data_IF_384607414751
#
_entry.id   IF_384607414751
#
_cell.length_a   1.000
_cell.length_b   1.000
_cell.length_c   1.000
_cell.angle_alpha   90.00
_cell.angle_beta   90.00
_cell.angle_gamma   90.00
#
_symmetry.space_group_name_H-M   'P 1'
#
loop_
_entity.id
_entity.type
_entity.pdbx_description
1 polymer ?
#
# COMPACT_ATOMS: atom_id res chain seq x y z
N UNK A 1 -15.62 3.52 18.19
CA UNK A 1 -15.20 2.40 17.16
C UNK A 1 -17.01 1.92 16.65
N UNK A 2 -17.71 2.28 15.74
CA UNK A 2 -18.84 1.37 14.89
C UNK A 2 -18.71 0.10 14.97
N UNK A 3 -19.51 -0.78 14.70
CA UNK A 3 -19.64 -2.08 14.20
C UNK A 3 -19.38 -2.55 12.75
N UNK A 4 -18.80 -1.84 12.30
CA UNK A 4 -18.32 -2.06 11.03
C UNK A 4 -16.99 -2.42 11.16
N UNK A 5 -16.20 -1.36 12.02
CA UNK A 5 -15.22 -0.91 12.58
C UNK A 5 -14.37 -2.12 13.72
N UNK A 6 -15.97 -2.56 14.23
CA UNK A 6 -15.30 -4.10 15.36
C UNK A 6 -15.37 -5.32 14.45
N UNK A 7 -15.85 -5.34 13.36
CA UNK A 7 -15.98 -6.48 12.47
C UNK A 7 -14.35 -6.65 11.60
N UNK A 8 -13.79 -5.19 11.53
CA UNK A 8 -12.63 -5.00 10.66
C UNK A 8 -11.84 -5.58 11.58
N UNK A 9 -11.53 -4.94 13.04
CA UNK A 9 -10.93 -5.33 14.40
C UNK A 9 -10.93 -6.55 14.43
N UNK A 10 -11.55 -7.32 14.81
CA UNK A 10 -11.88 -9.16 14.58
C UNK A 10 -11.06 -9.89 13.71
N UNK A 11 -11.30 -9.34 12.33
CA UNK A 11 -10.49 -9.69 11.03
C UNK A 11 -9.24 -9.81 10.89
N UNK A 12 -8.63 -8.35 11.50
CA UNK A 12 -6.92 -7.80 12.03
C UNK A 12 -6.05 -8.83 12.95
N UNK A 13 -7.08 -9.01 13.78
CA UNK A 13 -6.44 -9.89 15.46
C UNK A 13 -6.52 -10.88 14.66
N UNK A 14 -7.55 -12.05 14.23
CA UNK A 14 -7.33 -12.78 13.31
C UNK A 14 -6.15 -13.31 12.60
N UNK A 15 -5.93 -12.48 11.58
CA UNK A 15 -4.89 -12.47 10.44
C UNK A 15 -3.34 -12.40 11.17
N UNK A 16 -3.40 -11.49 12.60
CA UNK A 16 -2.14 -11.39 13.13
C UNK A 16 -2.15 -12.54 13.48
N UNK A 17 -3.07 -12.93 14.35
CA UNK A 17 -2.83 -14.39 15.39
C UNK A 17 -2.42 -16.04 14.43
N UNK A 18 -3.05 -16.22 13.63
CA UNK A 18 -3.11 -17.20 12.88
C UNK A 18 -2.98 -17.27 11.55
N UNK A 19 -2.23 -16.43 10.41
CA UNK A 19 -2.61 -16.10 9.31
C UNK A 19 -1.50 -15.68 8.34
N UNK A 20 -0.66 -15.03 9.39
CA UNK A 20 0.58 -14.39 9.12
C UNK A 20 0.32 -12.57 8.47
N UNK A 21 -0.53 -12.15 8.66
CA UNK A 21 -0.74 -10.88 8.40
C UNK A 21 -0.06 -9.76 9.82
N UNK A 22 0.80 -8.72 9.30
CA UNK A 22 1.51 -8.45 9.77
C UNK A 22 1.70 -6.61 9.86
N UNK A 23 0.87 -6.07 9.03
CA UNK A 23 1.11 -4.96 8.53
C UNK A 23 -0.82 -4.48 7.99
N UNK A 24 -1.58 -3.56 8.13
CA UNK A 24 -2.36 -2.75 7.30
C UNK A 24 -1.60 -1.88 6.46
N UNK A 25 -2.08 -1.35 5.15
CA UNK A 25 -1.85 -0.53 4.18
C UNK A 25 -2.93 0.61 3.71
N UNK A 26 -2.15 2.07 3.68
CA UNK A 26 -2.65 2.65 2.97
C UNK A 26 -2.11 3.93 2.09
N UNK A 27 -2.45 4.37 0.97
CA UNK A 27 -2.18 5.18 -0.21
C UNK A 27 -2.58 6.64 -0.29
N UNK A 28 -1.74 7.41 0.12
CA UNK A 28 -2.28 8.85 -0.54
C UNK A 28 -1.75 8.71 -1.72
N UNK A 29 -0.98 8.22 -2.52
CA UNK A 29 -1.33 8.10 -3.80
C UNK A 29 -2.33 7.51 -4.33
N UNK A 30 -2.43 6.25 -5.26
CA UNK A 30 -3.83 5.82 -5.93
C UNK A 30 -4.67 6.06 -4.99
N UNK A 31 -5.16 6.03 -3.98
CA UNK A 31 -6.28 5.87 -3.14
C UNK A 31 -6.63 7.70 -2.75
N UNK A 32 -5.61 8.17 -2.90
CA UNK A 32 -6.30 9.62 -2.03
C UNK A 32 -6.63 9.26 -0.58
N UNK A 33 -5.81 8.95 0.12
CA UNK A 33 -6.45 8.18 1.53
C UNK A 33 -6.25 9.78 2.41
N UNK A 34 -7.27 10.55 2.89
CA UNK A 34 -7.13 11.15 3.78
C UNK A 34 -6.64 11.30 5.06
N UNK A 35 -6.65 12.40 5.63
CA UNK A 35 -5.90 12.08 7.22
C UNK A 35 -6.45 11.14 8.29
N UNK A 36 -7.62 11.87 8.36
CA UNK A 36 -9.28 11.81 8.88
C UNK A 36 -9.49 10.03 8.56
N UNK A 37 -9.55 9.65 7.15
CA UNK A 37 -9.61 7.88 7.02
C UNK A 37 -8.30 7.45 7.48
N UNK A 38 -7.13 8.02 7.18
CA UNK A 38 -5.78 6.66 7.92
C UNK A 38 -6.12 7.01 9.72
N UNK A 39 -6.75 8.49 10.66
CA UNK A 39 -6.57 8.08 11.55
C UNK A 39 -7.20 7.22 12.20
N UNK A 40 -8.54 6.78 11.57
CA UNK A 40 -9.46 5.82 11.82
C UNK A 40 -8.81 4.07 11.25
N UNK A 41 -8.26 4.25 10.12
CA UNK A 41 -7.74 3.02 10.04
C UNK A 41 -6.53 2.59 10.99
N UNK A 42 -5.55 3.56 11.65
CA UNK A 42 -4.53 3.51 11.97
C UNK A 42 -4.98 3.21 13.91
N UNK A 43 -6.10 3.46 14.08
CA UNK A 43 -6.75 3.14 15.23
C UNK A 43 -7.31 1.82 15.50
N UNK A 44 -7.73 1.32 14.22
CA UNK A 44 -8.17 -0.16 14.17
C UNK A 44 -7.06 -1.15 13.97
N UNK A 45 -6.11 -0.61 13.42
CA UNK A 45 -4.40 -1.66 13.41
C UNK A 45 -3.99 -2.03 14.80
N UNK A 46 -3.73 -0.64 15.11
CA UNK A 46 -2.94 -0.48 16.89
C UNK A 46 -3.92 -1.47 17.57
N UNK A 47 -5.15 -1.39 18.02
CA UNK A 47 -5.69 -2.14 18.49
C UNK A 47 -5.98 -3.96 18.41
N UNK A 48 -5.47 -3.91 17.20
CA UNK A 48 -5.16 -5.42 16.92
C UNK A 48 -3.25 -5.54 16.89
N UNK A 49 -2.30 -4.78 17.16
CA UNK A 49 -1.26 -4.67 17.71
C UNK A 49 -0.39 -4.99 16.34
N UNK A 50 -1.25 -4.78 14.92
CA UNK A 50 -0.88 -4.14 13.74
C UNK A 50 0.43 -3.03 13.04
N UNK A 51 1.10 -3.20 12.59
CA UNK A 51 2.49 -2.54 12.09
C UNK A 51 1.30 -1.75 10.59
N UNK A 52 1.62 -0.57 10.44
CA UNK A 52 1.30 -0.01 9.63
C UNK A 52 2.21 0.50 8.34
N UNK A 53 1.69 0.41 7.03
CA UNK A 53 2.31 1.20 6.18
C UNK A 53 1.54 1.89 5.28
N UNK A 54 2.10 2.94 4.58
CA UNK A 54 1.70 4.11 4.02
C UNK A 54 2.60 4.22 2.80
N UNK A 55 1.92 4.11 1.52
CA UNK A 55 2.48 4.70 -0.04
C UNK A 55 2.29 6.21 -0.05
N UNK A 56 3.37 6.45 -0.03
CA UNK A 56 3.47 7.96 -0.44
C UNK A 56 3.05 8.48 -1.80
N UNK A 57 2.85 9.91 -2.01
CA UNK A 57 2.44 10.34 -3.56
C UNK A 57 3.56 10.42 -3.99
N UNK A 58 4.90 10.46 -4.08
CA UNK A 58 6.11 10.18 -4.78
C UNK A 58 7.36 10.29 -4.00
N UNK A 59 8.41 10.37 -4.87
CA UNK A 59 9.69 10.04 -4.63
C UNK A 59 10.11 11.00 -3.47
N UNK A 60 9.75 12.93 -3.75
CA UNK A 60 10.24 13.71 -2.79
C UNK A 60 8.68 14.46 -2.08
N UNK A 61 7.96 13.08 -1.81
CA UNK A 61 6.44 14.23 -1.52
C UNK A 61 7.07 14.08 0.37
N UNK A 62 7.81 15.36 0.50
CA UNK A 62 7.69 15.69 2.26
C UNK A 62 6.98 15.69 3.07
N UNK A 63 5.97 16.09 2.66
CA UNK A 63 4.79 16.24 3.21
C UNK A 63 3.99 15.10 3.81
N UNK A 64 4.10 14.09 2.65
CA UNK A 64 3.44 12.87 3.14
C UNK A 64 4.55 12.20 4.51
N UNK A 65 6.15 12.40 3.96
CA UNK A 65 6.94 12.01 5.13
C UNK A 65 6.71 12.53 6.21
N UNK A 66 6.27 13.61 6.21
CA UNK A 66 6.04 14.43 7.37
C UNK A 66 4.85 13.80 7.95
N UNK A 67 4.03 13.82 7.83
CA UNK A 67 3.01 13.11 8.15
C UNK A 67 2.86 11.71 8.65
N UNK A 68 3.52 10.83 7.76
CA UNK A 68 4.25 9.10 8.42
C UNK A 68 5.13 9.24 9.94
N UNK A 69 5.65 10.26 10.05
CA UNK A 69 6.01 10.17 10.65
C UNK A 69 5.84 10.66 12.05
N UNK A 70 4.36 12.00 12.06
CA UNK A 70 3.26 12.40 12.93
C UNK A 70 2.91 10.95 13.11
N UNK A 71 2.16 10.72 12.74
CA UNK A 71 1.36 9.35 12.71
C UNK A 71 1.79 8.18 13.17
N UNK A 72 3.45 7.95 13.25
CA UNK A 72 4.48 6.44 13.32
C UNK A 72 3.72 5.52 12.12
N UNK A 73 4.34 5.81 11.20
CA UNK A 73 4.23 4.78 10.27
C UNK A 73 5.48 3.70 10.42
N UNK A 74 5.44 2.71 10.23
CA UNK A 74 5.95 1.44 10.31
C UNK A 74 6.86 1.21 8.66
N UNK A 75 6.16 1.08 8.14
CA UNK A 75 6.04 1.09 6.44
C UNK A 75 6.12 2.24 6.02
N UNK A 76 7.39 2.71 4.85
CA UNK A 76 7.24 4.28 3.86
C UNK A 76 7.89 3.40 2.58
N UNK A 77 6.51 3.49 1.69
CA UNK A 77 6.60 2.89 -0.14
C UNK A 77 6.73 4.24 -0.38
N UNK A 78 7.82 4.51 -1.58
CA UNK A 78 7.52 5.22 -2.37
C UNK A 78 6.99 4.75 -3.66
N UNK A 79 6.42 5.35 -4.39
CA UNK A 79 5.82 4.90 -5.82
C UNK A 79 6.54 5.37 -6.80
N UNK A 80 6.14 4.53 -7.86
CA UNK A 80 7.10 5.72 -9.59
C UNK A 80 8.56 5.45 -9.34
N UNK A 81 9.66 4.98 -8.28
CA UNK A 81 10.87 4.92 -8.55
C UNK A 81 11.32 4.76 -9.85
N UNK A 82 11.47 5.73 -10.97
CA UNK A 82 11.98 5.12 -12.23
C UNK A 82 13.26 5.00 -12.85
N UNK A 83 14.07 6.37 -11.49
CA UNK A 83 15.63 6.10 -12.27
C UNK A 83 16.23 6.44 -10.70
N UNK A 84 17.34 6.02 -10.86
CA UNK A 84 18.84 6.03 -10.16
C UNK A 84 18.76 7.32 -9.01
N UNK A 85 18.50 8.40 -10.38
CA UNK A 85 18.18 9.28 -9.50
C UNK A 85 16.88 10.21 -8.84
N UNK A 86 15.92 9.57 -9.14
CA UNK A 86 14.65 9.34 -8.62
C UNK A 86 15.10 8.74 -7.08
N UNK A 87 15.51 7.76 -7.15
CA UNK A 87 16.07 7.01 -6.09
C UNK A 87 16.57 7.92 -4.93
N UNK A 88 17.98 8.22 -5.85
CA UNK A 88 18.44 9.23 -4.98
C UNK A 88 17.60 10.42 -4.00
N UNK A 89 16.67 10.78 -4.87
CA UNK A 89 16.04 11.92 -4.34
C UNK A 89 15.15 11.53 -2.93
N UNK A 90 14.10 10.31 -3.49
CA UNK A 90 13.40 9.31 -2.44
C UNK A 90 14.75 9.78 -1.15
N UNK A 91 15.79 8.78 -1.06
CA UNK A 91 16.49 9.06 0.17
C UNK A 91 16.96 9.98 0.79
N UNK A 92 17.54 11.27 -0.29
CA UNK A 92 17.48 12.80 0.09
C UNK A 92 16.38 13.21 1.05
N UNK A 93 15.32 12.53 0.57
CA UNK A 93 14.06 13.21 1.20
C UNK A 93 13.44 12.62 2.35
N UNK A 94 13.62 11.17 2.59
CA UNK A 94 13.60 10.69 3.86
C UNK A 94 14.49 11.11 4.68
N UNK A 95 16.26 11.02 4.45
CA UNK A 95 17.45 11.70 5.68
C UNK A 95 16.77 12.95 5.95
N UNK A 96 16.39 13.81 5.19
CA UNK A 96 15.56 15.64 5.57
C UNK A 96 14.91 15.65 6.81
N UNK A 97 13.44 13.74 6.57
CA UNK A 97 12.67 14.66 7.60
C UNK A 97 12.79 13.00 8.57
N UNK A 98 13.67 12.42 8.62
CA UNK A 98 13.95 11.21 9.88
C UNK A 98 15.36 11.40 9.85
N UNK A 99 15.80 11.63 11.24
CA UNK A 99 16.64 11.35 11.76
C UNK A 99 17.12 10.24 11.68
N UNK A 100 18.86 9.95 11.93
CA UNK A 100 18.81 7.92 12.09
C UNK A 100 18.61 7.43 13.07
N UNK A 101 17.73 7.84 14.19
CA UNK A 101 17.31 7.33 15.32
C UNK A 101 15.98 7.01 15.21
N UNK A 102 15.55 7.89 14.62
CA UNK A 102 13.92 7.41 13.69
C UNK A 102 13.62 6.48 12.87
N UNK A 103 15.05 6.78 12.09
CA UNK A 103 14.86 5.74 11.13
C UNK A 103 14.94 4.29 11.30
N UNK A 104 15.63 3.82 12.60
CA UNK A 104 15.95 2.69 13.25
C UNK A 104 14.08 1.75 13.42
N UNK A 105 12.89 2.50 13.43
CA UNK A 105 11.19 2.26 13.73
C UNK A 105 11.10 2.19 12.65
N UNK A 106 11.33 2.70 11.25
CA UNK A 106 10.43 2.97 9.86
C UNK A 106 11.44 2.40 9.07
N UNK A 107 10.91 1.63 8.17
CA UNK A 107 11.35 0.86 7.02
C UNK A 107 11.04 1.39 5.88
N UNK A 108 12.11 1.81 5.19
CA UNK A 108 11.92 2.73 4.14
C UNK A 108 12.33 1.63 2.75
N UNK A 109 11.18 1.74 1.25
CA UNK A 109 10.63 1.22 0.32
C UNK A 109 10.41 1.72 -0.54
N UNK A 110 10.91 1.53 -2.37
CA UNK A 110 10.84 1.68 -3.14
C UNK A 110 10.19 0.79 -3.91
N UNK A 111 8.97 1.38 -4.82
CA UNK A 111 8.54 0.75 -5.64
C UNK A 111 9.50 -0.02 -7.45
N UNK A 112 9.40 -0.82 -7.46
CA UNK A 112 9.46 -1.66 -8.68
C UNK A 112 8.17 -1.91 -9.41
N UNK A 113 7.68 -1.10 -10.07
CA UNK A 113 6.70 -1.06 -10.76
C UNK A 113 6.30 -0.56 -12.39
N UNK A 114 7.61 -0.32 -12.94
CA UNK A 114 7.83 -0.32 -14.47
C UNK A 114 8.86 -1.22 -15.05
N UNK A 115 8.81 -0.80 -16.40
CA UNK A 115 9.60 -2.01 -17.21
C UNK A 115 10.72 -0.43 -17.25
N UNK A 116 10.94 0.64 -17.17
CA UNK A 116 11.82 1.66 -16.94
C UNK A 116 12.55 1.68 -15.66
N UNK A 117 12.15 1.27 -14.44
CA UNK A 117 12.57 0.78 -12.94
C UNK A 117 13.47 -0.27 -13.29
N UNK A 118 12.88 -1.79 -13.94
CA UNK A 118 13.61 -2.72 -14.32
C UNK A 118 14.73 -2.50 -15.07
N UNK A 119 15.19 -1.57 -15.94
CA UNK A 119 15.96 -1.56 -16.78
C UNK A 119 17.21 -1.03 -16.17
N UNK A 120 17.07 -0.14 -14.85
CA UNK A 120 17.75 0.53 -13.96
C UNK A 120 18.05 -0.84 -12.56
N UNK A 121 17.87 -1.30 -12.84
CA UNK A 121 17.07 -2.10 -10.92
C UNK A 121 18.77 -2.58 -10.67
N UNK A 122 20.14 -2.81 -10.92
CA UNK A 122 20.96 -3.22 -11.13
C UNK A 122 22.00 -1.77 -9.56
N UNK A 123 21.51 -1.18 -10.77
CA UNK A 123 22.20 0.09 -10.13
C UNK A 123 21.36 0.79 -8.90
N UNK A 124 20.20 0.25 -9.10
CA UNK A 124 19.36 1.05 -7.74
C UNK A 124 19.33 0.76 -6.78
N UNK A 125 19.51 -0.94 -7.15
CA UNK A 125 19.69 -1.94 -6.00
C UNK A 125 20.78 -1.82 -4.90
N UNK A 126 22.42 -1.21 -5.78
CA UNK A 126 23.00 -1.15 -5.27
C UNK A 126 23.17 0.16 -4.60
N UNK A 127 22.65 1.65 -5.15
CA UNK A 127 22.05 2.74 -4.22
C UNK A 127 20.74 2.68 -3.20
N UNK A 128 20.44 1.65 -3.35
CA UNK A 128 19.15 1.35 -1.97
C UNK A 128 19.95 0.53 -0.84
N UNK A 129 21.16 -0.12 -1.42
CA UNK A 129 21.80 -0.95 -0.18
C UNK A 129 22.93 -0.30 0.49
N UNK A 130 23.18 1.25 -0.12
CA UNK A 130 24.27 2.11 0.55
C UNK A 130 23.84 2.07 2.22
N UNK A 131 24.78 2.71 2.71
CA UNK A 131 25.08 3.01 4.49
C UNK A 131 23.51 4.01 4.92
N UNK A 132 22.71 4.67 4.20
CA UNK A 132 21.60 5.72 4.04
C UNK A 132 20.78 5.65 2.98
N UNK A 133 20.59 4.22 2.63
CA UNK A 133 19.84 3.90 1.89
C UNK A 133 18.47 3.78 1.91
N UNK A 134 18.11 2.89 1.41
CA UNK A 134 16.67 2.25 2.23
C UNK A 134 16.76 0.68 2.12
N UNK A 135 15.72 0.51 2.84
CA UNK A 135 15.49 -0.80 3.69
C UNK A 135 15.14 -2.25 2.54
N UNK A 136 14.11 -1.39 1.59
CA UNK A 136 14.15 -2.80 0.85
C UNK A 136 13.32 -1.88 -0.57
N UNK A 137 12.36 -3.65 -1.75
CA UNK A 137 12.01 -2.93 -2.92
C UNK A 137 10.20 -3.47 -3.14
N UNK A 138 9.21 -2.99 -3.61
CA UNK A 138 8.19 -3.89 -3.70
C UNK A 138 8.04 -4.17 -5.18
N UNK A 139 7.88 -4.81 -5.38
CA UNK A 139 7.63 -5.17 -6.99
C UNK A 139 5.86 -5.54 -6.93
N UNK A 140 5.61 -4.14 -8.06
CA UNK A 140 4.21 -3.96 -8.12
C UNK A 140 3.70 -4.69 -9.80
N UNK A 141 3.37 -5.73 -9.41
CA UNK A 141 2.85 -6.67 -10.67
C UNK A 141 1.67 -5.57 -11.52
N UNK A 142 0.87 -5.22 -11.04
CA UNK A 142 -0.25 -4.62 -11.82
C UNK A 142 0.29 -3.34 -13.04
N UNK A 143 0.83 -2.51 -12.06
CA UNK A 143 1.69 -1.38 -13.13
C UNK A 143 2.59 -1.95 -13.61
N UNK A 144 3.19 -2.97 -13.31
CA UNK A 144 4.79 -3.50 -14.40
C UNK A 144 3.99 -4.13 -15.74
N UNK A 145 2.80 -4.51 -14.94
CA UNK A 145 2.49 -5.37 -16.32
C UNK A 145 1.41 -4.19 -17.11
N UNK A 146 1.28 -3.12 -16.90
CA UNK A 146 0.81 -1.94 -17.47
C UNK A 146 1.78 -1.34 -18.42
N UNK A 147 3.02 -1.06 -17.82
CA UNK A 147 4.24 -0.66 -18.39
C UNK A 147 4.64 -1.33 -19.25
N UNK A 148 4.43 -2.79 -19.57
CA UNK A 148 4.68 -3.35 -20.65
C UNK A 148 3.87 -3.34 -21.46
N UNK A 149 2.69 -2.55 -21.74
CA UNK A 149 1.78 -2.99 -22.57
C UNK A 149 0.57 -3.81 -22.13
N UNK A 150 0.73 -4.81 -21.58
CA UNK A 150 0.05 -5.74 -21.13
C UNK A 150 -1.34 -5.20 -20.70
N UNK A 151 -2.54 -6.30 -20.29
CA UNK A 151 -3.79 -6.36 -20.00
C UNK A 151 -3.46 -7.30 -18.21
N UNK A 152 -4.52 -6.63 -17.59
CA UNK A 152 -4.65 -7.29 -16.04
C UNK A 152 -4.33 -9.00 -15.80
N UNK A 153 -4.50 -9.20 -17.05
CA UNK A 153 -4.99 -11.10 -17.05
C UNK A 153 -3.71 -11.59 -17.20
N UNK A 154 -2.81 -10.59 -17.43
CA UNK A 154 -0.91 -11.41 -17.75
C UNK A 154 -0.41 -11.69 -16.45
N UNK A 155 -0.77 -10.74 -15.51
CA UNK A 155 -0.01 -10.43 -14.20
C UNK A 155 0.35 -11.59 -13.60
N UNK A 156 -0.17 -13.06 -13.67
CA UNK A 156 -0.25 -14.54 -13.36
C UNK A 156 0.91 -15.32 -14.28
N UNK A 157 1.07 -14.38 -15.11
CA UNK A 157 1.78 -15.28 -16.46
C UNK A 157 3.12 -15.29 -16.23
N UNK A 158 3.93 -16.83 -16.57
CA UNK A 158 5.34 -16.63 -16.16
C UNK A 158 6.69 -15.36 -16.56
N UNK A 159 6.16 -14.93 -17.62
CA UNK A 159 6.80 -13.65 -18.23
C UNK A 159 6.96 -12.60 -17.20
N UNK A 160 5.94 -12.03 -15.84
CA UNK A 160 5.84 -11.23 -15.20
C UNK A 160 6.62 -12.15 -14.21
N UNK A 161 6.43 -12.97 -13.67
CA UNK A 161 6.89 -14.23 -12.36
C UNK A 161 8.33 -13.95 -12.61
N UNK A 162 8.94 -14.06 -13.87
CA UNK A 162 10.36 -14.11 -14.09
C UNK A 162 10.93 -12.61 -14.13
N UNK A 163 10.60 -11.65 -13.90
CA UNK A 163 10.82 -10.31 -13.90
C UNK A 163 10.97 -10.52 -12.42
N UNK A 164 9.84 -10.39 -11.59
CA UNK A 164 9.88 -10.81 -10.53
C UNK A 164 10.61 -11.69 -9.33
N UNK A 165 10.99 -12.27 -10.36
CA UNK A 165 12.33 -13.71 -9.91
C UNK A 165 13.81 -13.19 -9.96
N UNK A 166 13.84 -12.35 -11.06
CA UNK A 166 14.92 -11.49 -11.35
C UNK A 166 15.77 -10.33 -10.47
N UNK A 167 14.46 -9.49 -10.05
CA UNK A 167 14.11 -8.42 -9.12
C UNK A 167 14.22 -9.18 -7.69
N UNK A 168 13.93 -10.54 -7.01
CA UNK A 168 14.05 -10.88 -5.92
C UNK A 168 15.73 -11.26 -5.77
N UNK A 169 16.22 -12.09 -6.92
CA UNK A 169 17.58 -12.21 -6.96
C UNK A 169 18.68 -11.20 -6.39
N UNK A 170 17.94 -10.43 -6.93
CA UNK A 170 18.68 -8.86 -6.67
C UNK A 170 18.90 -7.92 -5.54
N UNK A 171 17.64 -8.18 -4.96
CA UNK A 171 17.38 -7.29 -3.24
C UNK A 171 17.80 -8.54 -2.45
N UNK A 172 17.93 -9.81 -2.52
CA UNK A 172 18.68 -11.06 -1.87
C UNK A 172 20.07 -10.89 -1.93
N UNK A 173 20.81 -10.42 -2.74
CA UNK A 173 22.51 -9.85 -3.11
C UNK A 173 22.67 -8.52 -2.64
N UNK A 174 21.69 -7.59 -2.37
CA UNK A 174 21.79 -6.35 -1.49
C UNK A 174 21.73 -6.61 0.04
N UNK A 175 21.29 -7.50 -0.35
CA UNK A 175 20.54 -7.52 1.02
C UNK A 175 19.12 -6.31 1.69
N UNK A 176 18.38 -6.49 0.74
CA UNK A 176 17.05 -5.77 0.72
C UNK A 176 16.35 -6.80 1.18
N UNK A 177 14.81 -6.06 2.27
CA UNK A 177 13.61 -6.69 1.85
C UNK A 177 13.09 -6.76 0.37
N UNK A 178 12.53 -7.60 0.16
CA UNK A 178 11.71 -7.82 -0.94
C UNK A 178 10.37 -8.31 -1.37
N UNK A 179 9.41 -7.29 -1.38
CA UNK A 179 7.69 -7.32 -1.27
C UNK A 179 7.39 -7.33 -2.81
N UNK A 180 6.34 -8.25 -3.22
CA UNK A 180 5.24 -8.81 -3.85
C UNK A 180 3.57 -8.53 -4.00
N UNK A 181 3.86 -7.20 -5.08
CA UNK A 181 1.96 -6.86 -4.69
C UNK A 181 1.47 -6.88 -6.03
N UNK A 182 0.49 -5.96 -5.98
CA UNK A 182 -0.62 -6.28 -7.43
C UNK A 182 -0.95 -7.12 -7.47
N UNK A 183 -2.77 -7.14 -7.32
CA UNK A 183 -4.32 -7.82 -7.45
C UNK A 183 -3.54 -9.04 -7.11
N UNK A 184 -2.96 -9.16 -5.46
CA UNK A 184 -2.72 -10.45 -4.98
C UNK A 184 -4.26 -11.46 -4.63
N UNK A 185 -4.47 -12.35 -5.16
CA UNK A 185 -5.46 -13.14 -4.63
C UNK A 185 -4.89 -14.84 -4.69
N UNK A 186 -6.18 -15.77 -4.37
CA UNK A 186 -5.51 -17.25 -4.50
C UNK A 186 -5.03 -17.78 -5.78
N UNK A 187 -5.39 -17.08 -7.10
CA UNK A 187 -4.76 -17.51 -8.31
C UNK A 187 -3.38 -16.85 -8.04
N UNK A 188 -2.61 -16.30 -7.27
CA UNK A 188 -1.31 -15.61 -7.55
C UNK A 188 -0.50 -16.87 -6.43
N UNK A 189 -1.31 -17.43 -5.95
CA UNK A 189 -0.70 -18.21 -5.16
C UNK A 189 0.69 -19.58 -5.78
N UNK A 190 0.97 -19.58 -7.09
CA UNK A 190 1.49 -20.65 -7.50
C UNK A 190 2.70 -19.61 -8.01
N UNK A 191 2.68 -18.05 -8.19
CA UNK A 191 3.87 -17.34 -8.80
C UNK A 191 4.09 -17.08 -7.76
N UNK A 192 3.66 -16.65 -6.76
CA UNK A 192 4.15 -16.48 -5.14
C UNK A 192 5.28 -17.12 -4.40
N UNK A 193 4.70 -18.77 -4.57
CA UNK A 193 5.43 -19.65 -3.88
C UNK A 193 6.59 -19.67 -4.63
N UNK A 194 6.38 -20.02 -6.13
CA UNK A 194 7.83 -19.72 -6.89
C UNK A 194 9.04 -18.80 -6.62
N UNK A 195 8.41 -17.29 -6.55
CA UNK A 195 9.05 -16.06 -6.34
C UNK A 195 9.30 -16.43 -4.57
N UNK A 196 8.78 -17.18 -3.87
CA UNK A 196 9.30 -17.25 -2.55
C UNK A 196 10.62 -18.34 -2.19
N UNK A 197 10.58 -19.33 -3.34
CA UNK A 197 11.52 -20.41 -3.27
C UNK A 197 12.57 -19.23 -3.80
N UNK A 198 12.75 -18.65 -4.25
CA UNK A 198 14.28 -17.69 -4.66
C UNK A 198 14.11 -16.70 -3.36
N UNK A 199 13.45 -15.99 -3.41
CA UNK A 199 13.91 -14.97 -2.64
C UNK A 199 12.43 -13.65 -2.45
N UNK A 200 11.65 -13.84 -1.04
CA UNK A 200 10.96 -13.32 -0.57
C UNK A 200 10.41 -12.97 0.68
N UNK A 201 10.55 -11.43 1.63
CA UNK A 201 10.51 -10.88 2.77
C UNK A 201 8.95 -10.81 3.21
N UNK A 202 8.10 -10.83 2.53
CA UNK A 202 6.17 -10.09 2.31
C UNK A 202 5.95 -9.82 1.25
N UNK A 203 4.70 -10.05 1.01
CA UNK A 203 3.54 -10.06 -0.21
C UNK A 203 2.54 -9.23 0.31
N UNK A 204 1.93 -8.60 -0.50
CA UNK A 204 0.37 -7.81 0.15
C UNK A 204 -0.75 -8.06 -0.82
N UNK A 205 -1.64 -7.80 -0.32
CA UNK A 205 -2.95 -7.05 -1.21
C UNK A 205 -2.66 -5.73 -0.72
N UNK A 206 -3.90 -5.09 -1.11
CA UNK A 206 -4.00 -3.61 -1.38
C UNK A 206 -4.20 -3.10 0.10
N UNK A 207 -4.91 -4.23 1.06
CA UNK A 207 -4.64 -3.37 2.38
C UNK A 207 -4.52 -3.99 3.16
N UNK A 208 -3.64 -5.32 3.27
CA UNK A 208 -3.03 -6.12 4.20
C UNK A 208 -1.94 -6.64 3.53
N UNK A 209 -0.59 -6.97 4.25
CA UNK A 209 0.74 -7.20 4.19
C UNK A 209 1.18 -8.26 5.15
N UNK A 210 1.33 -9.66 4.11
CA UNK A 210 1.69 -10.85 5.21
C UNK A 210 3.31 -11.25 4.81
N UNK A 211 3.82 -11.72 6.01
CA UNK A 211 5.02 -12.35 5.95
C UNK A 211 4.98 -13.36 4.92
N UNK A 212 6.12 -13.43 4.36
CA UNK A 212 6.52 -14.55 2.89
C UNK A 212 6.35 -16.11 3.99
N UNK A 213 6.73 -16.34 4.80
CA UNK A 213 6.27 -17.86 5.51
C UNK A 213 4.57 -18.37 5.46
N UNK A 214 3.87 -17.17 5.42
CA UNK A 214 2.56 -17.47 5.31
C UNK A 214 2.35 -18.06 4.24
N UNK A 215 3.06 -18.03 2.97
CA UNK A 215 2.59 -19.23 1.80
C UNK A 215 2.99 -20.33 2.16
N UNK A 216 3.30 -21.01 3.01
CA UNK A 216 3.48 -22.57 3.35
C UNK A 216 2.65 -22.75 4.46
N UNK A 217 1.53 -22.10 5.08
CA UNK A 217 0.53 -22.43 5.13
C UNK A 217 -0.32 -23.21 4.78
N UNK A 218 -1.18 -24.22 5.35
CA UNK A 218 -2.32 -24.75 5.10
C UNK A 218 -3.78 -23.50 4.57
N UNK A 219 -3.83 -22.22 5.46
CA UNK A 219 -4.93 -21.36 5.94
C UNK A 219 -4.25 -20.56 4.93
N UNK A 220 -3.56 -20.33 3.89
CA UNK A 220 -3.29 -18.81 3.12
C UNK A 220 -4.51 -18.55 2.60
N UNK A 221 -5.33 -19.50 1.71
CA UNK A 221 -6.09 -19.17 1.25
C UNK A 221 -7.26 -18.31 1.99
N UNK A 222 -7.53 -18.81 2.47
CA UNK A 222 -8.61 -18.44 3.82
C UNK A 222 -8.12 -16.99 4.38
N UNK A 223 -6.57 -17.13 4.31
CA UNK A 223 -5.80 -15.66 4.52
C UNK A 223 -6.40 -14.53 4.35
N UNK A 224 -6.76 -15.02 2.60
CA UNK A 224 -6.44 -13.92 1.56
C UNK A 224 -8.14 -13.60 1.14
N UNK A 225 -8.61 -14.33 1.74
CA UNK A 225 -10.44 -14.02 1.78
C UNK A 225 -10.85 -12.91 2.52
N UNK A 226 -9.95 -13.58 3.83
CA UNK A 226 -10.08 -12.37 5.10
C UNK A 226 -9.65 -10.82 4.94
N UNK A 227 -8.49 -10.97 4.07
CA UNK A 227 -7.96 -9.60 3.78
C UNK A 227 -8.78 -8.89 2.85
N UNK A 228 -9.33 -9.32 2.08
CA UNK A 228 -10.62 -8.99 0.69
C UNK A 228 -11.75 -8.16 1.72
N UNK A 229 -11.85 -9.26 2.61
CA UNK A 229 -13.61 -9.11 3.47
C UNK A 229 -12.97 -7.59 4.23
N UNK A 230 -12.08 -7.18 4.59
CA UNK A 230 -11.25 -6.59 5.57
C UNK A 230 -11.75 -4.79 4.69
N UNK A 231 -10.92 -5.15 3.34
CA UNK A 231 -11.16 -4.38 2.52
C UNK A 231 -12.34 -4.12 2.06
N UNK A 232 -13.25 -4.96 1.86
CA UNK A 232 -14.62 -4.74 1.77
C UNK A 232 -15.18 -3.77 2.38
N UNK A 233 -15.05 -4.12 4.09
CA UNK A 233 -15.90 -3.51 4.98
C UNK A 233 -14.75 -2.09 5.03
N UNK A 234 -13.94 -1.70 4.72
CA UNK A 234 -13.38 -0.67 4.87
C UNK A 234 -13.65 0.09 3.98
N UNK A 235 -13.79 -0.09 2.78
CA UNK A 235 -14.94 0.46 1.70
C UNK A 235 -16.40 1.32 1.96
N UNK A 236 -16.79 0.36 2.60
CA UNK A 236 -18.21 -0.08 3.36
C UNK A 236 -18.32 1.16 4.34
N UNK A 237 -17.26 1.25 5.28
CA UNK A 237 -17.31 2.14 6.45
C UNK A 237 -17.47 3.44 6.01
N UNK A 238 -16.00 3.42 4.84
CA UNK A 238 -15.76 4.94 4.27
C UNK A 238 -17.15 5.58 3.41
N UNK A 239 -17.56 4.85 2.61
CA UNK A 239 -18.83 5.14 1.74
C UNK A 239 -20.11 5.33 3.03
N UNK A 240 -20.15 5.07 4.34
CA UNK A 240 -21.06 5.07 5.23
C UNK A 240 -20.77 6.51 5.78
N UNK A 241 -19.64 7.13 6.02
CA UNK A 241 -19.32 7.97 6.64
C UNK A 241 -19.20 9.37 5.64
N UNK A 242 -19.14 9.31 4.17
CA UNK A 242 -19.38 10.29 3.29
C UNK A 242 -20.64 10.55 2.67
N UNK A 243 -21.09 9.30 3.04
CA UNK A 243 -22.83 9.67 3.27
C UNK A 243 -23.69 10.57 3.25
N UNK A 244 -23.68 10.74 4.83
CA UNK A 244 -23.79 11.29 5.86
C UNK A 244 -23.05 13.16 5.92
N UNK A 245 -22.65 12.63 5.23
CA UNK A 245 -21.82 14.15 5.05
C UNK A 245 -22.52 14.80 3.46
N UNK A 246 -22.64 14.22 2.78
CA UNK A 246 -23.71 14.09 1.15
C UNK A 246 -25.35 15.02 1.78
N UNK A 247 -25.94 13.72 2.80
CA UNK A 247 -26.95 13.64 2.78
C UNK A 247 -27.53 15.05 3.73
N UNK A 248 -26.47 16.00 4.66
CA UNK A 248 -26.73 17.40 5.30
C UNK A 248 -26.68 18.40 4.19
N UNK A 249 -25.68 17.92 2.99
CA UNK A 249 -25.12 18.73 2.20
C UNK A 249 -26.46 18.81 1.40
N UNK A 250 -27.48 17.67 0.62
CA UNK A 250 -28.12 17.48 0.15
C UNK A 250 -29.33 18.77 1.00
N UNK A 251 -29.67 18.01 1.89
CA UNK A 251 -31.07 18.77 2.55
C UNK A 251 -30.78 20.41 2.44
N UNK A 252 -29.59 21.02 2.60
CA UNK A 252 -28.91 22.32 2.63
C UNK A 252 -29.19 22.91 1.12
N UNK A 253 -28.96 22.10 0.44
CA UNK A 253 -28.99 22.51 -1.39
C UNK A 253 -30.78 22.54 -1.60
N UNK A 254 -31.10 21.44 -1.41
CA UNK A 254 -32.81 21.78 -1.71
C UNK A 254 -33.65 22.79 -0.57
N UNK A 255 -33.18 23.46 0.65
CA UNK A 255 -33.73 24.39 1.42
C UNK A 255 -33.39 25.75 0.51
N UNK A 256 -31.73 26.06 -0.09
CA UNK A 256 -31.23 27.10 -0.80
C UNK A 256 -32.24 27.38 -2.16
N UNK A 257 -32.43 25.79 -2.63
CA UNK A 257 -33.15 25.73 -4.25
C UNK A 257 -34.52 26.68 -4.64
N UNK A 258 -34.87 26.10 -3.19
CA UNK A 258 -36.05 26.41 -2.93
C UNK A 258 -36.55 27.86 -3.01
N UNK A 259 -35.47 28.81 -2.00
CA UNK A 259 -35.50 29.78 -1.53
C UNK A 259 -35.21 30.71 -2.53
N UNK A 260 -33.80 29.98 -3.42
CA UNK A 260 -33.66 31.03 -4.91
C UNK A 260 -34.69 31.80 -5.77
N UNK A 261 -35.27 29.90 -5.85
CA UNK A 261 -36.37 30.49 -6.46
C UNK A 261 -37.55 30.96 -6.68
N UNK A 262 -37.89 30.92 -5.23
CA UNK A 262 -38.78 32.56 -5.05
C UNK A 262 -38.40 33.77 -4.80
N UNK A 263 -36.75 33.92 -4.80
CA UNK A 263 -36.46 35.58 -4.35
C UNK A 263 -36.09 35.71 -5.98
N UNK A 264 -35.46 35.22 -6.82
CA UNK A 264 -35.23 35.25 -8.32
C UNK A 264 -36.35 35.04 -9.07
N UNK A 265 -37.24 34.46 -8.88
CA UNK A 265 -37.98 33.97 -9.73
C UNK A 265 -37.92 33.47 -11.04
N UNK A 266 -36.21 32.38 -10.63
CA UNK A 266 -35.58 31.97 -12.28
C UNK A 266 -35.84 30.36 -11.25
N UNK A 267 -35.96 29.53 -12.68
CA UNK A 267 -35.63 28.19 -11.94
C UNK A 267 -34.29 27.57 -11.95
N UNK A 268 -33.38 26.92 -11.14
CA UNK A 268 -32.26 26.71 -11.21
C UNK A 268 -32.49 25.25 -12.42
N UNK A 269 -31.86 25.19 -13.36
CA UNK A 269 -31.82 24.14 -13.55
C UNK A 269 -32.19 22.26 -13.43
#
# INVERSE_FOLDING_TARGET
>A
MNHTETKMLAILKKLKASHGGISVKAEFEAEGTRIDELYRLVEIARRADMKIALKIGGCEAIRDLMESKQIGVDYIIAPMVESPYALSKFIEAKNKVYSLEEQEGTEFLFNIETITTFNNIEVMMKIASDNEGVDGAVFGRVDFSGSLGLGREEINTHKITDYAIQAAKLAKTAKLDYVVGGAVSADTLPSLKEIHSQYLTRFETRKIIFNADALDSNNIKDSLIEAIHFELLWLLNKRTYYQVITEEDNKRIDMLQSRWNILSGEDLI
#
